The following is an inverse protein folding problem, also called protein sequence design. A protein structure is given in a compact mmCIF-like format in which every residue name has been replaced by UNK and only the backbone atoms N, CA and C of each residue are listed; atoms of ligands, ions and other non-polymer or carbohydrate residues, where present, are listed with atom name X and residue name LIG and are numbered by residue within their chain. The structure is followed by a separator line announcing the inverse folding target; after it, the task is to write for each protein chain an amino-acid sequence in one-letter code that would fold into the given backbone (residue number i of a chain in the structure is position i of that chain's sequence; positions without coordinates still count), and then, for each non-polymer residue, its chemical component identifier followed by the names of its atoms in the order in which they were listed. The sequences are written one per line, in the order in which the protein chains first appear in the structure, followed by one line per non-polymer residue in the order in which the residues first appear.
data_IF_890076515563
#
_entry.id   IF_890076515563
#
_cell.length_a   1.000
_cell.length_b   1.000
_cell.length_c   1.000
_cell.angle_alpha   90.00
_cell.angle_beta   90.00
_cell.angle_gamma   90.00
#
_symmetry.space_group_name_H-M   'P 1'
#
loop_
_entity.id
_entity.type
_entity.pdbx_description
1 polymer ?
#
# COMPACT_ATOMS: atom_id res chain seq x y z
N UNK A 1 -35.63 12.77 -3.07
CA UNK A 1 -35.22 12.25 -1.31
C UNK A 1 -34.15 11.63 -1.47
N UNK A 2 -33.42 11.77 -0.77
CA UNK A 2 -32.57 10.92 -0.28
C UNK A 2 -32.23 9.98 1.24
N UNK A 3 -32.28 9.17 1.49
CA UNK A 3 -32.38 8.85 2.94
C UNK A 3 -31.47 8.58 3.22
N UNK A 4 -31.51 8.60 5.04
CA UNK A 4 -30.29 8.57 5.72
C UNK A 4 -29.55 7.06 5.76
N UNK A 5 -29.80 6.24 4.61
CA UNK A 5 -29.05 4.87 4.60
C UNK A 5 -28.62 4.82 2.72
N UNK A 6 -28.64 5.98 2.32
CA UNK A 6 -28.07 6.00 1.10
C UNK A 6 -26.23 5.71 1.09
N UNK A 7 -26.24 4.74 1.25
CA UNK A 7 -24.01 4.17 1.02
C UNK A 7 -23.95 4.78 -0.10
N UNK A 8 -23.58 6.03 -0.12
CA UNK A 8 -22.55 6.47 -1.16
C UNK A 8 -21.72 5.00 -1.66
N UNK A 9 -22.17 4.72 -3.21
CA UNK A 9 -21.06 3.72 -3.77
C UNK A 9 -19.80 4.46 -3.50
N UNK A 10 -18.98 3.95 -3.26
CA UNK A 10 -17.52 4.61 -2.81
C UNK A 10 -16.50 3.92 -3.99
N UNK A 11 -16.15 4.75 -4.81
CA UNK A 11 -15.25 4.85 -5.79
C UNK A 11 -13.80 5.58 -5.23
N UNK A 12 -12.93 4.55 -4.52
CA UNK A 12 -12.01 4.61 -3.35
C UNK A 12 -10.98 4.25 -4.10
N UNK A 13 -10.64 3.82 -5.32
CA UNK A 13 -9.82 3.50 -6.05
C UNK A 13 -9.03 4.69 -6.47
N UNK A 14 -10.18 5.40 -7.33
CA UNK A 14 -9.10 6.64 -8.36
C UNK A 14 -8.59 8.04 -7.16
N UNK A 15 -9.40 8.29 -6.14
CA UNK A 15 -9.22 9.16 -4.97
C UNK A 15 -7.76 8.39 -4.89
N UNK A 16 -8.11 7.25 -4.08
CA UNK A 16 -6.34 7.01 -3.13
C UNK A 16 -5.55 7.31 -3.89
N UNK A 17 -5.24 6.79 -5.35
CA UNK A 17 -4.02 6.63 -6.04
C UNK A 17 -3.58 8.26 -6.32
N UNK A 18 -4.63 9.24 -6.66
CA UNK A 18 -4.60 10.32 -6.91
C UNK A 18 -3.95 11.19 -5.78
N UNK A 19 -4.28 11.04 -4.31
CA UNK A 19 -3.71 11.51 -3.28
C UNK A 19 -2.34 11.25 -3.40
N UNK A 20 -1.64 10.23 -3.50
CA UNK A 20 -0.24 9.50 -3.16
C UNK A 20 0.28 10.10 -4.62
N UNK A 21 0.04 10.49 -5.76
CA UNK A 21 0.44 11.03 -6.73
C UNK A 21 1.06 12.72 -6.15
N UNK A 22 -0.40 12.96 -5.71
CA UNK A 22 -0.09 13.97 -5.33
C UNK A 22 0.75 14.71 -4.43
N UNK A 23 1.26 13.97 -3.07
CA UNK A 23 2.20 14.14 -2.58
C UNK A 23 3.37 13.78 -2.87
N UNK A 24 3.48 12.82 -3.78
CA UNK A 24 4.98 11.98 -4.32
C UNK A 24 4.87 13.78 -4.89
N UNK A 25 4.56 13.89 -6.40
CA UNK A 25 4.70 15.28 -6.69
C UNK A 25 4.66 16.60 -6.08
N UNK A 26 4.31 16.71 -4.74
CA UNK A 26 4.29 17.73 -3.88
C UNK A 26 5.94 17.97 -3.50
N UNK A 27 6.07 16.63 -2.93
CA UNK A 27 7.54 16.69 -2.43
C UNK A 27 9.08 15.54 -3.16
N UNK A 28 9.47 15.82 -4.71
CA UNK A 28 9.91 15.11 -5.33
C UNK A 28 11.36 14.62 -4.74
N UNK A 29 11.93 15.26 -4.01
CA UNK A 29 13.34 14.68 -2.74
C UNK A 29 12.87 14.06 -1.92
N UNK A 30 11.47 13.38 -1.62
CA UNK A 30 11.42 12.72 -0.54
C UNK A 30 11.17 11.66 -1.03
N UNK A 31 11.67 10.39 -0.19
CA UNK A 31 11.39 8.92 -0.28
C UNK A 31 10.15 8.74 0.45
N UNK A 32 9.52 7.47 0.45
CA UNK A 32 8.65 7.19 0.47
C UNK A 32 8.61 5.80 1.38
N UNK A 33 7.61 5.17 2.16
CA UNK A 33 7.39 3.64 2.45
C UNK A 33 5.95 3.88 2.26
N UNK A 34 5.17 3.08 1.64
CA UNK A 34 3.68 2.78 1.68
C UNK A 34 3.19 2.01 2.71
N UNK A 35 2.16 2.46 3.63
CA UNK A 35 1.77 1.59 4.66
C UNK A 35 0.46 1.88 4.40
N UNK A 36 -0.66 0.70 4.43
CA UNK A 36 -2.04 0.37 4.25
C UNK A 36 -2.66 -1.40 4.65
N UNK A 37 -3.89 -1.49 4.51
CA UNK A 37 -4.66 -2.55 4.86
C UNK A 37 -4.35 -3.60 3.53
N UNK A 38 -3.86 -4.56 3.80
CA UNK A 38 -4.66 -5.72 2.80
C UNK A 38 -5.98 -5.65 1.98
N UNK A 39 -7.02 -4.69 2.19
CA UNK A 39 -7.79 -4.65 1.67
C UNK A 39 -7.45 -5.07 0.31
N UNK A 40 -9.19 -5.46 -0.87
CA UNK A 40 -8.92 -5.51 -1.90
C UNK A 40 -8.01 -5.38 -3.69
N UNK A 41 -8.00 -3.48 -3.00
CA UNK A 41 -7.58 -2.86 -3.94
C UNK A 41 -5.90 -2.16 -3.65
N UNK A 42 -5.77 -1.96 -1.98
CA UNK A 42 -4.76 -0.83 -1.62
C UNK A 42 -3.28 -1.70 -2.31
N UNK A 43 -3.22 -3.03 -2.49
CA UNK A 43 -2.12 -3.57 -2.71
C UNK A 43 -1.83 -3.64 -4.19
N UNK A 44 -2.59 -3.27 -5.24
CA UNK A 44 -2.78 -3.51 -6.90
C UNK A 44 -2.54 -1.58 -7.10
N UNK A 45 -2.97 -0.50 -6.18
CA UNK A 45 -2.60 1.04 -5.61
C UNK A 45 -1.01 0.74 -5.56
N UNK A 46 -0.14 0.21 -4.56
CA UNK A 46 0.74 0.61 -3.84
C UNK A 46 1.31 0.01 -5.24
N UNK A 47 1.42 -1.45 -5.76
CA UNK A 47 2.59 -2.44 -7.19
C UNK A 47 2.28 -0.93 -7.99
N UNK A 48 1.30 -0.33 -8.77
CA UNK A 48 1.33 1.17 -9.38
C UNK A 48 1.72 2.01 -9.48
N UNK A 49 1.62 2.74 -8.22
CA UNK A 49 2.57 3.53 -7.82
C UNK A 49 4.30 2.91 -7.56
N UNK A 50 4.55 1.95 -7.15
CA UNK A 50 6.26 1.84 -6.72
C UNK A 50 6.67 1.39 -8.43
N UNK A 51 5.66 1.24 -9.22
CA UNK A 51 5.88 0.61 -10.70
C UNK A 51 6.38 1.98 -11.35
N UNK A 52 5.50 3.39 -11.16
CA UNK A 52 5.23 4.80 -11.31
C UNK A 52 6.48 5.61 -10.87
N UNK A 53 7.04 5.35 -9.49
CA UNK A 53 8.20 5.58 -8.70
C UNK A 53 8.90 5.23 -8.25
N UNK A 54 9.57 4.07 -8.78
CA UNK A 54 10.86 3.39 -8.34
C UNK A 54 11.71 3.40 -7.60
N UNK A 55 12.29 4.63 -7.90
CA UNK A 55 13.32 5.07 -6.64
C UNK A 55 13.24 5.62 -5.79
N UNK A 56 11.52 6.33 -5.27
CA UNK A 56 11.22 7.04 -4.70
C UNK A 56 10.32 6.18 -3.53
N UNK A 57 9.58 5.02 -3.54
CA UNK A 57 8.85 3.74 -2.63
C UNK A 57 10.25 3.46 -2.20
N UNK A 58 10.12 3.18 -1.20
CA UNK A 58 11.24 2.02 -0.31
C UNK A 58 10.60 0.88 0.03
N UNK A 59 9.36 0.90 0.37
CA UNK A 59 8.87 -0.32 1.02
C UNK A 59 7.29 -0.31 0.78
N UNK A 60 6.41 -1.42 0.94
CA UNK A 60 5.85 -1.49 0.67
C UNK A 60 4.88 -2.59 1.84
N UNK A 61 4.51 -1.83 2.86
CA UNK A 61 4.01 -2.96 4.09
C UNK A 61 2.45 -2.94 3.97
N UNK A 62 1.72 -4.04 3.55
CA UNK A 62 -0.10 -3.94 3.39
C UNK A 62 -0.13 -5.14 4.81
N UNK A 63 -1.12 -4.84 6.12
CA UNK A 63 -1.42 -5.18 6.97
C UNK A 63 -2.36 -6.57 6.52
N UNK A 64 -2.33 -7.63 6.88
CA UNK A 64 -3.13 -8.77 6.70
C UNK A 64 -4.73 -8.72 7.66
N UNK A 65 -5.85 -8.46 6.75
CA UNK A 65 -6.53 -8.57 7.54
C UNK A 65 -7.80 -9.80 6.99
N UNK A 66 -8.85 -10.26 8.34
CA UNK A 66 -9.09 -11.80 8.24
C UNK A 66 -9.76 -12.08 7.38
N UNK A 67 -9.54 -12.33 6.07
CA UNK A 67 -10.15 -13.23 4.39
C UNK A 67 -8.79 -13.51 3.83
N UNK A 68 -9.05 -15.37 4.29
CA UNK A 68 -7.82 -15.73 3.83
C UNK A 68 -7.63 -15.74 1.84
N UNK A 69 -8.84 -15.71 1.49
CA UNK A 69 -8.76 -15.84 -0.28
C UNK A 69 -8.01 -14.30 -0.48
N UNK A 70 -8.09 -13.44 0.33
CA UNK A 70 -7.81 -11.61 -0.04
C UNK A 70 -6.12 -11.71 0.13
N UNK A 71 -5.87 -12.47 1.58
CA UNK A 71 -4.44 -12.73 1.79
C UNK A 71 -3.57 -13.79 0.85
N UNK A 72 -3.84 -14.21 -0.12
CA UNK A 72 -3.30 -15.40 -1.05
C UNK A 72 -3.16 -15.00 -2.07
N UNK A 73 -4.49 -13.82 -2.16
CA UNK A 73 -4.03 -13.12 -3.90
C UNK A 73 -2.27 -11.95 -3.41
N UNK A 74 -2.88 -11.55 -2.74
CA UNK A 74 -2.07 -10.09 -1.81
C UNK A 74 -0.67 -10.95 -2.31
N UNK A 75 -0.46 -12.03 -1.47
CA UNK A 75 0.66 -12.96 -1.58
C UNK A 75 1.05 -12.98 -2.29
N UNK A 76 0.42 -13.69 -3.49
CA UNK A 76 0.87 -13.93 -5.20
C UNK A 76 1.65 -13.01 -5.78
N UNK A 77 0.74 -11.65 -5.46
CA UNK A 77 0.90 -10.04 -6.15
C UNK A 77 2.38 -9.55 -5.33
N UNK A 78 2.57 -9.88 -4.37
CA UNK A 78 3.81 -9.02 -3.83
C UNK A 78 4.85 -10.32 -4.04
N UNK A 79 4.78 -11.40 -4.31
CA UNK A 79 5.81 -12.32 -4.42
C UNK A 79 6.34 -12.73 -6.21
N UNK A 80 6.31 -11.46 -6.60
CA UNK A 80 5.89 -11.35 -7.86
C UNK A 80 6.60 -9.77 -8.36
N UNK A 81 6.17 -9.28 -7.43
CA UNK A 81 6.92 -7.67 -7.42
C UNK A 81 8.31 -7.57 -6.78
N UNK A 82 9.27 -6.94 -7.89
CA UNK A 82 10.63 -7.36 -7.50
C UNK A 82 11.44 -6.00 -7.09
N UNK A 83 10.41 -4.75 -8.00
CA UNK A 83 10.81 -3.64 -7.98
C UNK A 83 11.22 -3.13 -6.51
N UNK A 84 10.46 -3.02 -5.42
CA UNK A 84 10.62 -2.48 -4.10
C UNK A 84 10.03 -3.52 -2.92
N UNK A 85 10.72 -3.86 -1.88
CA UNK A 85 10.83 -4.69 -1.04
C UNK A 85 9.11 -4.41 -0.45
N UNK A 86 8.67 -5.39 -0.26
CA UNK A 86 7.01 -5.38 -0.50
C UNK A 86 6.55 -6.87 0.72
N UNK A 87 5.90 -6.50 1.72
CA UNK A 87 5.58 -7.13 2.82
C UNK A 87 4.11 -7.44 3.37
N UNK A 88 3.50 -8.75 3.22
CA UNK A 88 2.20 -8.84 4.07
C UNK A 88 2.60 -9.21 6.04
N UNK A 89 2.36 -7.81 6.41
CA UNK A 89 2.61 -7.67 8.24
C UNK A 89 1.37 -7.87 8.98
N UNK A 90 1.58 -8.70 9.84
CA UNK A 90 0.57 -9.08 10.64
C UNK A 90 -0.12 -8.18 11.91
N UNK A 91 0.84 -7.13 11.90
CA UNK A 91 1.00 -6.15 13.08
C UNK A 91 2.08 -5.27 12.73
N UNK A 92 2.38 -4.15 13.80
CA UNK A 92 3.22 -3.03 13.46
C UNK A 92 4.89 -3.29 13.70
N UNK A 93 5.16 -4.62 14.67
CA UNK A 93 6.08 -5.06 15.13
C UNK A 93 6.94 -5.17 13.74
N UNK A 94 6.07 -6.51 13.25
CA UNK A 94 7.08 -6.99 11.91
C UNK A 94 7.14 -6.16 11.22
N UNK A 95 6.54 -5.28 10.82
CA UNK A 95 6.92 -4.17 10.05
C UNK A 95 7.84 -3.22 10.45
N UNK A 96 8.28 -3.09 11.41
CA UNK A 96 9.10 -2.33 12.37
C UNK A 96 10.99 -3.10 11.78
N UNK A 97 10.55 -4.09 12.18
CA UNK A 97 11.67 -5.07 12.06
C UNK A 97 12.09 -5.03 10.97
N UNK A 98 11.55 -5.18 9.50
CA UNK A 98 11.43 -5.29 8.32
C UNK A 98 12.32 -3.89 7.78
N UNK A 99 11.67 -2.69 8.24
CA UNK A 99 12.25 -1.30 8.22
C UNK A 99 13.31 -1.26 8.92
N UNK A 100 13.77 -1.60 9.99
CA UNK A 100 14.80 -1.66 10.64
C UNK A 100 16.30 -2.39 9.63
N UNK A 101 15.77 -3.37 9.31
CA UNK A 101 16.64 -4.29 8.03
C UNK A 101 16.77 -3.60 7.07
N UNK A 102 15.63 -3.10 6.20
CA UNK A 102 16.25 -2.10 5.18
C UNK A 102 16.77 -0.92 5.65
N UNK A 103 17.37 -0.46 7.09
CA UNK A 103 17.60 0.70 7.69
C UNK A 103 17.19 1.98 7.13
N UNK A 104 15.80 2.01 7.12
CA UNK A 104 14.80 2.86 6.87
C UNK A 104 14.49 3.53 8.36
N UNK A 105 14.32 3.00 9.53
CA UNK A 105 14.37 3.38 10.81
C UNK A 105 15.21 2.83 12.07
N UNK A 106 15.58 3.46 12.86
CA UNK A 106 16.63 3.27 13.72
C UNK A 106 16.15 2.14 14.91
#
# INVERSE_FOLDING_TARGET
FRTPFDRTPKPEKPHKQREIRNILNTYPDLQFVLIGDSGEHDADIYIEIAEEFPERIKAIYLRSVNHEKRVFRVRGLLERFELTPALLVKDSQTAAEHARELGLIQ
#
